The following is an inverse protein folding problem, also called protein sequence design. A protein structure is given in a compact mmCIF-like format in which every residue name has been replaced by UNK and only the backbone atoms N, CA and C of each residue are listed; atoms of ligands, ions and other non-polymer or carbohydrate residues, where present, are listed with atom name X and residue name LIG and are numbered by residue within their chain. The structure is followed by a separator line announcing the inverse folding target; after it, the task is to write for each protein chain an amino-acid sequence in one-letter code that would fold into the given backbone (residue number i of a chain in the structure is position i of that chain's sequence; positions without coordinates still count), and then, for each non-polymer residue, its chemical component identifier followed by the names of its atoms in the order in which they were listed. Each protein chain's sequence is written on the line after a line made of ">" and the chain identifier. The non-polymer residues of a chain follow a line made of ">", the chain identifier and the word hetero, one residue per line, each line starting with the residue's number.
data_IF_911081082067
#
_entry.id   IF_911081082067
#
_cell.length_a   1.000
_cell.length_b   1.000
_cell.length_c   1.000
_cell.angle_alpha   90.00
_cell.angle_beta   90.00
_cell.angle_gamma   90.00
#
_symmetry.space_group_name_H-M   'P 1'
#
loop_
_entity.id
_entity.type
_entity.pdbx_description
1 polymer ?
#
# COMPACT_ATOMS: atom_id res chain seq x y z
N UNK A 1 -6.46 -6.18 28.62
CA UNK A 1 -7.58 -6.58 27.79
C UNK A 1 -7.68 -8.09 27.45
N UNK A 2 -8.90 -8.66 28.06
CA UNK A 2 -9.20 -10.23 27.52
C UNK A 2 -9.50 -10.04 26.52
N UNK A 3 -8.37 -11.49 25.76
CA UNK A 3 -8.65 -11.71 24.58
C UNK A 3 -9.83 -11.80 23.74
N UNK A 4 -10.43 -10.76 23.10
CA UNK A 4 -11.66 -10.96 22.28
C UNK A 4 -11.95 -11.97 21.58
N UNK A 5 -12.92 -12.74 21.70
CA UNK A 5 -12.89 -14.55 21.25
C UNK A 5 -13.62 -13.80 20.02
N UNK A 6 -13.10 -14.02 18.63
CA UNK A 6 -13.23 -13.19 17.09
C UNK A 6 -14.64 -14.09 17.11
N UNK A 7 -15.65 -14.42 17.28
CA UNK A 7 -16.40 -15.56 17.53
C UNK A 7 -17.47 -14.08 17.52
N UNK A 8 -17.43 -13.71 18.30
CA UNK A 8 -18.69 -12.94 19.35
C UNK A 8 -18.62 -11.42 18.52
N UNK A 9 -17.92 -11.31 17.96
CA UNK A 9 -18.77 -10.03 16.94
C UNK A 9 -19.76 -9.92 15.35
N UNK A 10 -20.37 -9.49 15.69
CA UNK A 10 -21.24 -10.09 14.27
C UNK A 10 -20.70 -8.91 13.18
N UNK A 11 -20.80 -9.67 12.24
CA UNK A 11 -20.67 -8.81 10.54
C UNK A 11 -21.69 -7.66 10.75
N UNK A 12 -22.53 -7.29 11.28
CA UNK A 12 -23.22 -6.18 11.24
C UNK A 12 -23.13 -5.35 12.28
N UNK A 13 -22.33 -5.63 12.90
CA UNK A 13 -21.74 -4.58 14.17
C UNK A 13 -20.32 -4.08 13.24
N UNK A 14 -19.41 -4.56 13.31
CA UNK A 14 -18.66 -4.21 11.91
C UNK A 14 -18.86 -3.64 10.83
N UNK A 15 -20.11 -3.61 10.48
CA UNK A 15 -20.46 -3.03 9.15
C UNK A 15 -20.71 -1.65 9.55
N UNK A 16 -21.79 -1.62 10.85
CA UNK A 16 -21.91 -0.31 11.16
C UNK A 16 -21.12 0.65 12.09
N UNK A 17 -20.32 0.17 12.56
CA UNK A 17 -19.24 0.92 13.14
C UNK A 17 -18.97 1.76 11.66
N UNK A 18 -18.66 0.87 11.25
CA UNK A 18 -17.87 1.95 9.35
C UNK A 18 -18.63 2.98 8.80
N UNK A 19 -20.04 2.74 8.98
CA UNK A 19 -21.12 3.74 9.11
C UNK A 19 -21.41 4.76 9.85
N UNK A 20 -21.27 4.52 11.11
CA UNK A 20 -20.87 5.75 12.18
C UNK A 20 -19.87 6.34 12.02
N UNK A 21 -18.56 6.17 11.52
CA UNK A 21 -17.19 6.54 11.09
C UNK A 21 -17.46 7.46 10.32
N UNK A 22 -18.22 6.85 9.15
CA UNK A 22 -18.46 7.69 7.74
C UNK A 22 -19.00 8.97 8.29
N UNK A 23 -20.66 8.73 8.66
CA UNK A 23 -21.64 9.87 8.98
C UNK A 23 -21.27 10.44 10.58
N UNK A 24 -19.88 10.61 11.16
CA UNK A 24 -19.81 11.28 12.54
C UNK A 24 -20.26 12.93 12.30
N UNK A 25 -20.56 13.48 11.96
CA UNK A 25 -21.03 14.89 12.18
C UNK A 25 -22.48 14.70 13.42
N UNK A 26 -23.20 13.78 12.87
CA UNK A 26 -24.29 13.91 14.25
C UNK A 26 -24.27 12.57 15.33
N UNK A 27 -22.76 12.27 15.83
CA UNK A 27 -22.60 11.49 16.74
C UNK A 27 -21.82 11.77 18.07
N UNK A 28 -22.43 11.32 18.63
CA UNK A 28 -21.53 11.41 20.20
C UNK A 28 -20.16 10.58 20.09
N UNK A 29 -19.21 11.16 20.89
CA UNK A 29 -17.81 10.91 21.16
C UNK A 29 -17.61 9.50 21.18
N UNK A 30 -18.39 8.83 22.17
CA UNK A 30 -18.55 7.65 22.67
C UNK A 30 -19.08 6.63 21.43
N UNK A 31 -19.86 7.06 20.98
CA UNK A 31 -20.27 6.25 19.95
C UNK A 31 -18.98 6.08 18.98
N UNK A 32 -18.59 7.09 18.36
CA UNK A 32 -17.03 7.39 17.48
C UNK A 32 -16.20 6.53 18.54
N UNK A 33 -15.74 6.48 19.21
CA UNK A 33 -14.75 5.72 19.87
C UNK A 33 -15.09 4.41 20.09
N UNK A 34 -16.49 3.39 20.13
CA UNK A 34 -16.90 2.46 20.42
C UNK A 34 -16.81 2.11 18.76
N UNK A 35 -17.34 2.51 17.95
CA UNK A 35 -16.73 2.07 16.68
C UNK A 35 -15.53 2.41 16.06
N UNK A 36 -14.43 3.02 15.95
CA UNK A 36 -12.94 3.01 16.13
C UNK A 36 -12.69 1.85 16.85
N UNK A 37 -13.01 0.98 17.56
CA UNK A 37 -12.45 0.08 18.45
C UNK A 37 -13.35 -1.37 17.93
N UNK A 38 -13.85 -0.75 17.25
CA UNK A 38 -14.77 -2.38 16.91
C UNK A 38 -13.87 -2.53 15.09
N UNK A 39 -13.42 -1.07 14.80
CA UNK A 39 -13.05 -1.41 12.94
C UNK A 39 -11.15 -1.31 13.39
N UNK A 40 -11.09 -1.40 14.55
CA UNK A 40 -9.73 -1.55 14.70
C UNK A 40 -9.46 -2.89 15.20
N UNK A 41 -10.47 -3.65 15.79
CA UNK A 41 -10.51 -5.25 16.21
C UNK A 41 -10.78 -5.57 14.72
N UNK A 42 -11.41 -5.49 14.08
CA UNK A 42 -11.57 -5.99 12.71
C UNK A 42 -10.66 -5.90 11.96
N UNK A 43 -9.30 -5.28 11.85
CA UNK A 43 -8.28 -5.38 11.55
C UNK A 43 -7.04 -5.84 12.00
N UNK A 44 -7.13 -5.22 13.50
CA UNK A 44 -6.60 -6.33 14.20
C UNK A 44 -6.23 -7.77 14.10
N UNK A 45 -7.52 -8.20 14.00
CA UNK A 45 -7.87 -9.88 13.60
C UNK A 45 -6.99 -10.46 12.65
N UNK A 46 -7.18 -9.18 11.30
CA UNK A 46 -6.41 -9.55 9.89
C UNK A 46 -5.13 -10.44 9.91
N UNK A 47 -3.91 -9.66 11.11
CA UNK A 47 -2.66 -9.45 11.23
C UNK A 47 -2.37 -11.33 11.15
N UNK A 48 -2.89 -12.12 11.93
CA UNK A 48 -2.38 -13.43 11.79
C UNK A 48 -2.41 -13.88 9.97
N UNK A 49 -3.43 -13.87 9.51
CA UNK A 49 -3.80 -14.58 8.44
C UNK A 49 -2.50 -13.73 7.69
N UNK A 50 -2.37 -12.25 7.79
CA UNK A 50 -1.36 -11.78 6.73
C UNK A 50 -0.06 -12.02 6.90
N UNK A 51 0.36 -12.16 8.23
CA UNK A 51 1.58 -12.84 8.93
C UNK A 51 2.08 -14.05 8.05
N UNK A 52 1.25 -15.48 7.87
CA UNK A 52 0.91 -16.74 7.31
C UNK A 52 1.40 -16.14 6.00
N UNK A 53 0.78 -15.48 4.79
CA UNK A 53 1.12 -15.24 3.85
C UNK A 53 1.76 -14.46 3.10
N UNK A 54 2.50 -13.25 4.10
CA UNK A 54 3.73 -12.77 3.71
C UNK A 54 5.08 -13.87 4.20
N UNK A 55 4.72 -14.40 5.69
CA UNK A 55 6.23 -15.68 5.19
C UNK A 55 6.03 -16.36 4.01
N UNK A 56 5.17 -16.88 3.55
CA UNK A 56 4.80 -17.79 2.02
C UNK A 56 5.94 -16.82 1.09
N UNK A 57 5.30 -15.90 1.11
CA UNK A 57 5.70 -14.93 -0.43
C UNK A 57 6.76 -14.39 0.39
N UNK A 58 7.33 -14.13 0.88
CA UNK A 58 9.21 -14.07 1.07
C UNK A 58 10.05 -14.61 0.89
N UNK A 59 9.32 -16.51 1.33
CA UNK A 59 10.00 -17.71 1.42
C UNK A 59 10.24 -17.89 -0.18
N UNK A 60 8.82 -17.48 -1.32
CA UNK A 60 9.18 -18.45 -2.08
C UNK A 60 9.64 -17.08 -3.29
N UNK A 61 9.47 -15.73 -3.27
CA UNK A 61 10.09 -14.62 -3.38
C UNK A 61 11.60 -14.60 -3.61
N UNK A 62 11.82 -14.97 -2.51
CA UNK A 62 13.85 -15.27 -2.13
C UNK A 62 14.49 -16.53 -2.61
N UNK A 63 13.66 -17.43 -3.44
CA UNK A 63 14.18 -18.63 -4.42
C UNK A 63 14.27 -17.96 -5.33
N UNK A 64 13.07 -16.84 -6.31
CA UNK A 64 13.40 -17.12 -7.27
C UNK A 64 14.49 -15.29 -7.65
N UNK A 65 14.24 -14.33 -6.43
CA UNK A 65 15.18 -13.12 -6.54
C UNK A 65 15.54 -13.22 -5.29
N UNK A 66 16.96 -13.48 -5.04
CA UNK A 66 17.73 -12.87 -3.87
C UNK A 66 17.54 -11.51 -3.19
N UNK A 67 17.01 -11.05 -4.07
CA UNK A 67 17.05 -9.27 -4.05
C UNK A 67 15.72 -8.72 -3.74
N UNK A 68 14.49 -9.67 -3.71
CA UNK A 68 13.23 -9.54 -3.59
C UNK A 68 13.01 -8.82 -1.94
N UNK A 69 12.32 -8.15 -2.17
CA UNK A 69 11.77 -6.99 -0.85
C UNK A 69 10.38 -7.14 -0.92
N UNK A 70 9.86 -8.14 0.51
CA UNK A 70 8.45 -8.81 0.89
C UNK A 70 8.36 -7.55 1.78
N UNK A 71 7.05 -7.04 2.01
CA UNK A 71 6.69 -6.12 2.81
C UNK A 71 5.16 -6.70 2.97
N UNK A 72 4.43 -5.86 3.93
CA UNK A 72 3.11 -5.96 4.90
C UNK A 72 2.36 -4.79 5.24
N UNK A 73 1.54 -4.78 5.42
CA UNK A 73 0.43 -3.67 6.32
C UNK A 73 -0.74 -3.84 6.44
N UNK A 74 -1.45 -3.02 7.19
CA UNK A 74 -3.34 -3.47 7.46
C UNK A 74 -3.76 -1.79 6.64
N UNK A 75 -4.37 -2.07 6.28
CA UNK A 75 -4.90 -0.63 5.61
C UNK A 75 -5.42 -0.03 7.00
N UNK A 76 -5.07 1.48 6.70
CA UNK A 76 -5.45 3.11 7.37
C UNK A 76 -6.81 2.54 8.02
N UNK A 77 -7.13 3.47 8.78
CA UNK A 77 -8.84 3.63 9.08
C UNK A 77 -9.36 4.48 8.42
N UNK A 78 -8.50 5.48 7.86
CA UNK A 78 -8.49 7.07 7.11
C UNK A 78 -8.72 6.10 5.83
N UNK A 79 -8.21 5.54 4.64
CA UNK A 79 -8.32 4.72 3.72
C UNK A 79 -9.40 4.12 4.05
N UNK A 80 -9.79 2.95 4.96
CA UNK A 80 -10.79 2.41 4.70
C UNK A 80 -12.24 2.72 4.16
N UNK A 81 -12.42 4.19 5.46
CA UNK A 81 -13.38 4.86 5.64
C UNK A 81 -13.88 5.98 3.62
N UNK A 82 -12.68 6.32 3.70
CA UNK A 82 -12.29 7.14 2.05
C UNK A 82 -13.13 5.83 0.84
N UNK A 83 -12.38 4.84 0.82
CA UNK A 83 -13.15 3.45 0.02
C UNK A 83 -14.44 3.06 0.35
N UNK A 84 -14.71 3.25 1.99
CA UNK A 84 -16.41 3.25 2.00
C UNK A 84 -17.39 4.04 1.73
N UNK A 85 -16.97 5.47 1.56
CA UNK A 85 -17.53 6.16 0.86
C UNK A 85 -17.81 6.13 -0.65
N UNK A 86 -17.02 5.44 -1.24
CA UNK A 86 -17.49 5.12 -3.27
C UNK A 86 -18.88 4.75 -3.32
N UNK A 87 -19.40 5.18 -4.30
CA UNK A 87 -21.12 4.91 -4.50
C UNK A 87 -20.61 4.54 -5.98
N UNK A 88 -21.93 3.59 -6.37
CA UNK A 88 -22.16 2.84 -7.66
C UNK A 88 -22.77 4.82 -8.52
N UNK A 89 -23.60 4.60 -9.81
CA UNK A 89 -24.32 5.90 -10.20
C UNK A 89 -25.65 5.63 -9.75
N UNK A 90 -26.06 4.87 -8.83
CA UNK A 90 -27.24 5.28 -8.55
C UNK A 90 -27.73 5.00 -6.90
N UNK A 91 -25.98 5.69 -6.90
CA UNK A 91 -25.52 6.25 -4.82
C UNK A 91 -26.12 5.25 -3.96
N UNK A 92 -25.99 3.68 -4.72
CA UNK A 92 -25.50 3.01 -3.80
C UNK A 92 -24.26 2.57 -2.91
N UNK A 93 -23.54 2.49 -2.15
CA UNK A 93 -22.69 1.53 -1.43
C UNK A 93 -21.76 0.78 -2.29
N UNK A 94 -20.43 1.16 -2.68
CA UNK A 94 -19.65 -0.01 -3.36
C UNK A 94 -19.65 -1.26 -2.65
N UNK A 95 -19.31 -1.08 -1.58
CA UNK A 95 -19.15 -2.86 -0.36
C UNK A 95 -19.56 -2.10 0.97
N UNK A 96 -19.49 -3.37 1.74
CA UNK A 96 -19.72 -2.95 3.37
C UNK A 96 -18.05 -3.36 3.94
N UNK A 97 -17.72 -3.12 5.01
CA UNK A 97 -16.44 -3.20 5.41
C UNK A 97 -15.97 -4.31 5.25
N UNK A 98 -16.29 -5.54 5.79
CA UNK A 98 -16.41 -6.91 6.03
C UNK A 98 -16.14 -7.86 4.72
N UNK A 99 -16.34 -7.27 3.61
CA UNK A 99 -16.10 -7.20 2.25
C UNK A 99 -15.16 -6.90 1.76
N UNK A 100 -14.42 -5.85 1.96
CA UNK A 100 -12.90 -5.57 1.82
C UNK A 100 -12.14 -6.53 1.60
N UNK A 101 -11.51 -6.29 0.81
CA UNK A 101 -10.56 -7.39 -0.15
C UNK A 101 -9.26 -7.25 0.51
N UNK A 102 -8.90 -5.92 0.81
CA UNK A 102 -7.17 -5.20 1.20
C UNK A 102 -7.50 -4.21 2.51
N UNK A 103 -8.04 -5.37 3.34
CA UNK A 103 -7.45 -4.82 4.88
C UNK A 103 -6.44 -5.05 5.33
N UNK A 104 -5.72 -6.42 4.78
CA UNK A 104 -4.80 -7.11 5.31
C UNK A 104 -3.84 -7.25 3.25
N UNK A 105 -2.95 -6.34 3.40
CA UNK A 105 -2.10 -6.39 2.15
C UNK A 105 -0.55 -6.99 2.34
N UNK A 106 -0.12 -7.90 1.77
CA UNK A 106 1.39 -8.11 1.68
C UNK A 106 2.09 -8.20 0.07
N UNK A 107 2.98 -7.51 0.02
CA UNK A 107 3.66 -7.07 -1.31
C UNK A 107 5.06 -7.69 -1.24
N UNK A 108 5.24 -7.64 -2.54
CA UNK A 108 6.64 -8.40 -2.99
C UNK A 108 7.36 -7.58 -4.21
N UNK A 109 8.32 -6.77 -4.08
CA UNK A 109 8.88 -6.40 -5.32
C UNK A 109 10.31 -6.73 -5.86
N UNK A 110 9.85 -7.31 -6.94
CA UNK A 110 11.51 -8.42 -7.75
C UNK A 110 12.33 -7.37 -8.30
N UNK A 111 13.61 -7.52 -8.90
CA UNK A 111 14.18 -6.82 -9.64
C UNK A 111 13.66 -6.29 -10.94
N UNK A 112 13.01 -7.42 -11.56
CA UNK A 112 12.46 -7.06 -13.29
C UNK A 112 10.96 -8.04 -13.23
N UNK A 113 10.63 -7.55 -14.24
CA UNK A 113 9.12 -7.82 -14.95
C UNK A 113 9.49 -9.61 -15.11
N UNK A 114 10.74 -9.66 -15.74
CA UNK A 114 10.58 -11.52 -15.65
C UNK A 114 10.56 -12.70 -14.66
N UNK A 115 11.21 -11.73 -13.43
CA UNK A 115 10.84 -12.33 -12.40
C UNK A 115 9.76 -12.30 -11.13
N UNK A 116 9.18 -11.45 -11.99
CA UNK A 116 7.77 -11.48 -11.57
C UNK A 116 6.87 -12.16 -11.96
N UNK A 117 6.58 -12.55 -13.37
CA UNK A 117 6.48 -13.80 -14.35
C UNK A 117 6.75 -14.79 -14.03
N UNK A 118 7.70 -15.41 -13.53
CA UNK A 118 8.49 -16.20 -13.05
C UNK A 118 7.55 -16.83 -11.92
N UNK A 119 7.83 -15.92 -10.66
CA UNK A 119 7.45 -15.91 -9.20
C UNK A 119 5.60 -16.14 -9.66
N UNK A 120 4.60 -15.89 -10.30
CA UNK A 120 3.53 -15.61 -10.41
C UNK A 120 3.25 -17.20 -10.89
N UNK A 121 3.91 -17.68 -12.10
CA UNK A 121 3.36 -18.77 -12.58
C UNK A 121 4.14 -20.09 -11.87
N UNK A 122 5.08 -20.16 -11.08
CA UNK A 122 5.30 -21.08 -10.66
C UNK A 122 4.65 -21.59 -8.94
N UNK A 123 4.35 -19.87 -8.43
CA UNK A 123 3.50 -20.00 -7.30
C UNK A 123 2.01 -19.97 -7.19
N UNK A 124 1.73 -19.30 -8.11
CA UNK A 124 0.14 -18.97 -7.72
C UNK A 124 -0.86 -18.59 -8.83
N UNK A 125 0.22 -18.88 -10.05
CA UNK A 125 -1.18 -19.41 -11.42
C UNK A 125 -2.10 -20.63 -10.91
N UNK A 126 -1.46 -21.66 -10.40
CA UNK A 126 -2.32 -22.98 -10.71
C UNK A 126 -2.59 -23.02 -9.23
N UNK A 127 -3.30 -21.46 -8.22
CA UNK A 127 -3.64 -22.14 -7.24
C UNK A 127 -3.53 -23.10 -6.12
N UNK A 128 -2.20 -23.69 -6.14
CA UNK A 128 -1.74 -24.20 -5.32
C UNK A 128 -1.53 -24.13 -3.44
N UNK A 129 -2.27 -23.40 -3.26
CA UNK A 129 -2.35 -22.95 -1.95
C UNK A 129 -3.43 -23.52 -1.40
N UNK A 130 -3.19 -23.91 0.19
CA UNK A 130 -4.32 -24.85 1.00
C UNK A 130 -5.14 -23.55 0.76
N UNK A 131 -5.36 -22.41 1.08
CA UNK A 131 -6.38 -21.32 1.11
C UNK A 131 -7.17 -20.49 -0.54
N UNK A 132 -8.27 -20.71 -0.10
CA UNK A 132 -9.26 -20.50 -1.41
C UNK A 132 -8.63 -19.09 -2.20
N UNK A 133 -8.02 -19.22 -3.11
CA UNK A 133 -8.25 -18.14 -4.45
C UNK A 133 -9.32 -16.94 -4.80
N UNK A 134 -9.69 -16.11 -4.74
CA UNK A 134 -10.82 -15.59 -4.52
C UNK A 134 -10.95 -14.89 -6.10
N UNK A 135 -9.73 -13.70 -6.23
CA UNK A 135 -9.87 -12.73 -7.38
C UNK A 135 -8.37 -12.93 -7.81
N UNK A 136 -8.22 -12.40 -8.89
CA UNK A 136 -7.01 -11.95 -9.55
C UNK A 136 -6.90 -10.98 -10.63
N UNK A 137 -6.19 -10.08 -10.60
CA UNK A 137 -6.15 -9.36 -11.31
C UNK A 137 -4.58 -8.78 -11.67
N UNK A 138 -4.42 -8.81 -13.05
CA UNK A 138 -3.33 -9.08 -13.70
C UNK A 138 -2.92 -7.25 -14.50
N UNK A 139 -2.31 -6.33 -13.63
CA UNK A 139 -2.38 -5.24 -14.06
C UNK A 139 -1.12 -4.51 -14.98
N UNK A 140 -0.73 -5.55 -15.44
CA UNK A 140 0.81 -5.51 -16.28
C UNK A 140 0.34 -5.76 -17.27
N UNK A 141 -0.45 -6.65 -17.57
CA UNK A 141 -1.19 -7.17 -18.97
C UNK A 141 -1.87 -6.45 -19.51
N UNK A 142 -3.03 -6.17 -18.46
CA UNK A 142 -4.16 -5.06 -18.32
C UNK A 142 -4.17 -3.88 -17.83
N UNK A 143 -3.29 -2.78 -17.89
CA UNK A 143 -3.03 -1.99 -17.13
C UNK A 143 -4.18 -0.98 -16.98
N UNK A 144 -3.86 -0.43 -15.81
CA UNK A 144 -5.35 0.77 -15.36
C UNK A 144 -4.76 2.08 -16.00
N UNK A 145 -5.99 2.26 -16.16
CA UNK A 145 -5.81 3.67 -16.73
C UNK A 145 -5.16 5.19 -16.20
N UNK A 146 -5.24 4.75 -15.16
CA UNK A 146 -4.82 5.94 -14.29
C UNK A 146 -2.71 5.14 -14.37
N UNK A 147 -2.16 4.66 -15.16
CA UNK A 147 -1.04 4.11 -15.01
C UNK A 147 -0.55 3.19 -13.74
N UNK A 148 -1.55 2.52 -13.15
CA UNK A 148 -1.34 1.27 -12.08
C UNK A 148 -0.96 0.53 -12.82
N UNK A 149 0.00 -0.13 -12.30
CA UNK A 149 0.14 -1.91 -12.99
C UNK A 149 0.81 -2.65 -11.69
N UNK A 150 0.59 -3.85 -11.80
CA UNK A 150 1.06 -4.54 -10.70
C UNK A 150 -0.23 -6.52 -10.83
N UNK A 151 0.49 -7.43 -10.46
CA UNK A 151 -0.06 -8.68 -9.96
C UNK A 151 -0.94 -8.41 -8.73
N UNK A 152 -1.99 -8.65 -8.60
CA UNK A 152 -2.82 -8.64 -7.27
C UNK A 152 -3.94 -9.90 -7.02
N UNK A 153 -3.54 -10.67 -6.21
CA UNK A 153 -4.14 -11.83 -5.70
C UNK A 153 -4.82 -11.77 -4.55
N UNK A 154 -5.88 -12.02 -4.34
CA UNK A 154 -6.59 -11.65 -3.62
C UNK A 154 -7.10 -13.47 -2.89
N UNK A 155 -6.77 -14.01 -1.62
CA UNK A 155 -7.15 -14.85 -0.56
C UNK A 155 -7.71 -15.07 0.21
N UNK A 156 -8.68 -16.16 0.35
CA UNK A 156 -9.68 -16.12 2.03
C UNK A 156 -8.69 -17.61 2.80
N UNK A 157 -8.52 -16.85 3.35
CA UNK A 157 -7.64 -17.62 4.91
C UNK A 157 -8.62 -18.67 4.94
N UNK A 158 -7.76 -20.20 5.05
CA UNK A 158 -8.51 -21.12 5.41
C UNK A 158 -7.71 -22.11 6.38
N UNK A 159 -8.24 -22.60 7.19
CA UNK A 159 -7.15 -23.65 8.58
C UNK A 159 -8.16 -24.87 8.77
N UNK A 160 -7.93 -26.07 8.86
CA UNK A 160 -8.63 -27.11 9.34
C UNK A 160 -8.47 -27.55 10.74
N UNK A 161 -7.60 -26.94 10.95
CA UNK A 161 -6.66 -26.92 12.82
C UNK A 161 -7.34 -25.78 13.14
N UNK A 162 -5.97 -26.06 14.33
CA UNK A 162 -6.42 -24.71 15.89
C UNK A 162 -6.50 -23.25 15.63
N UNK A 163 -6.70 -23.00 14.11
CA UNK A 163 -6.53 -21.32 13.53
C UNK A 163 -7.98 -21.16 12.70
N UNK A 164 -9.01 -22.09 12.90
CA UNK A 164 -10.08 -22.28 12.41
C UNK A 164 -10.70 -20.72 12.82
N UNK A 165 -10.85 -19.86 13.57
CA UNK A 165 -11.25 -18.90 13.95
C UNK A 165 -11.07 -17.76 12.87
N UNK A 166 -9.53 -17.79 12.15
CA UNK A 166 -9.46 -16.69 11.50
C UNK A 166 -10.21 -16.77 10.19
N UNK A 167 -10.78 -18.22 9.79
CA UNK A 167 -11.06 -18.42 8.36
C UNK A 167 -12.20 -17.93 7.53
N UNK A 168 -11.89 -17.50 6.58
CA UNK A 168 -13.22 -16.78 5.95
C UNK A 168 -12.45 -14.84 5.55
N UNK A 169 -11.48 -14.86 6.61
CA UNK A 169 -10.36 -13.13 6.07
C UNK A 169 -9.66 -12.89 4.79
N UNK A 170 -9.68 -12.09 4.30
CA UNK A 170 -9.21 -11.86 3.04
C UNK A 170 -8.23 -11.16 2.83
N UNK A 171 -7.12 -11.53 2.51
CA UNK A 171 -5.77 -11.05 2.17
C UNK A 171 -5.55 -11.03 1.25
N UNK A 172 -4.62 -9.54 0.41
CA UNK A 172 -4.51 -9.31 -0.88
C UNK A 172 -2.89 -9.37 -0.79
N UNK A 173 -2.55 -10.16 -2.07
CA UNK A 173 -1.01 -10.20 -2.13
C UNK A 173 -0.88 -9.47 -3.62
N UNK A 174 0.32 -8.52 -3.43
CA UNK A 174 1.02 -7.57 -4.57
C UNK A 174 2.33 -8.71 -5.01
N UNK A 175 2.23 -8.50 -6.50
CA UNK A 175 3.47 -8.48 -6.81
C UNK A 175 3.76 -7.61 -7.67
N UNK A 176 4.87 -7.40 -7.77
CA UNK A 176 5.28 -5.96 -9.01
C UNK A 176 6.90 -6.09 -9.23
N UNK A 177 7.22 -5.44 -10.03
CA UNK A 177 8.72 -5.05 -10.54
C UNK A 177 9.08 -4.15 -9.97
N UNK A 178 10.08 -3.64 -9.99
CA UNK A 178 11.43 -2.40 -9.40
C UNK A 178 10.62 -1.63 -9.84
N UNK A 179 10.51 -1.16 -11.16
CA UNK A 179 10.10 -0.36 -11.63
C UNK A 179 8.62 0.35 -11.87
N UNK A 180 7.74 -0.89 -11.27
CA UNK A 180 6.33 -0.44 -10.56
C UNK A 180 5.92 0.04 -9.75
N UNK A 181 7.46 -0.65 -8.57
CA UNK A 181 7.13 0.21 -7.41
C UNK A 181 7.61 1.31 -7.18
N UNK A 182 8.64 1.65 -7.73
CA UNK A 182 9.23 3.15 -7.90
C UNK A 182 8.04 4.44 -8.55
N UNK A 183 7.46 3.72 -9.55
CA UNK A 183 6.48 4.40 -9.82
C UNK A 183 5.14 4.61 -9.01
N UNK A 184 4.91 3.57 -8.33
CA UNK A 184 3.65 4.03 -7.29
C UNK A 184 3.98 4.21 -6.16
N UNK A 185 5.62 4.61 -5.68
CA UNK A 185 6.04 5.45 -4.91
C UNK A 185 6.05 7.09 -5.49
N UNK A 186 6.64 7.03 -6.14
CA UNK A 186 6.62 8.85 -6.64
C UNK A 186 4.69 9.23 -6.78
N UNK A 187 4.26 8.42 -7.20
CA UNK A 187 2.76 8.63 -7.17
C UNK A 187 2.30 9.16 -5.47
N UNK A 188 2.60 8.38 -4.96
CA UNK A 188 2.24 8.40 -3.19
C UNK A 188 3.05 9.50 -2.50
N UNK A 189 4.05 9.88 -2.85
CA UNK A 189 4.80 11.27 -2.82
C UNK A 189 4.34 12.05 -3.20
N UNK A 190 3.80 12.05 -4.37
CA UNK A 190 3.21 13.75 -4.83
C UNK A 190 1.48 14.18 -4.28
N UNK A 191 1.01 12.35 -4.45
CA UNK A 191 -0.15 12.60 -3.20
C UNK A 191 -0.39 13.17 -2.27
N UNK A 192 0.84 12.97 -1.41
CA UNK A 192 1.16 13.19 -0.19
C UNK A 192 0.98 14.77 0.00
N UNK A 193 1.77 15.32 -1.23
CA UNK A 193 2.84 17.04 -0.93
C UNK A 193 1.35 17.60 -1.29
N UNK A 194 0.97 17.06 -2.34
CA UNK A 194 -0.20 18.20 -3.26
C UNK A 194 -1.49 18.11 -2.59
N UNK A 195 -2.12 16.68 -1.89
CA UNK A 195 -3.46 16.49 -1.17
C UNK A 195 -4.77 16.20 -2.19
N UNK A 196 -3.73 16.02 -3.11
CA UNK A 196 -4.31 15.69 -4.83
C UNK A 196 -5.30 14.71 -4.71
N UNK A 197 -4.74 13.35 -3.89
CA UNK A 197 -5.53 11.49 -4.15
C UNK A 197 -5.51 11.10 -5.58
N UNK A 198 -4.37 11.13 -6.20
CA UNK A 198 -4.09 11.32 -7.87
C UNK A 198 -4.49 9.51 -7.68
N UNK A 199 -3.72 8.81 -7.09
CA UNK A 199 -4.10 7.27 -6.24
C UNK A 199 -5.40 6.83 -6.27
N UNK A 200 -6.45 7.66 -6.53
CA UNK A 200 -7.91 7.48 -6.34
C UNK A 200 -8.21 7.89 -7.74
N UNK A 201 -7.49 8.22 -8.45
CA UNK A 201 -7.36 9.23 -9.71
C UNK A 201 -8.78 10.51 -10.04
N UNK A 202 -8.60 10.92 -8.47
CA UNK A 202 -8.86 12.59 -7.95
C UNK A 202 -7.76 13.07 -7.87
N UNK A 203 -7.66 14.41 -8.41
CA UNK A 203 -6.37 15.72 -8.48
C UNK A 203 -6.57 16.31 -9.89
N UNK A 204 -5.58 17.20 -9.86
CA UNK A 204 -5.26 17.83 -11.06
C UNK A 204 -4.76 17.21 -12.00
N UNK A 205 -5.59 17.07 -13.31
CA UNK A 205 -5.14 16.23 -14.64
C UNK A 205 -3.81 16.40 -15.65
N UNK A 206 -3.30 17.54 -14.81
CA UNK A 206 -1.65 17.27 -15.31
C UNK A 206 -1.40 16.50 -14.89
N UNK A 207 -0.76 16.16 -13.33
CA UNK A 207 -0.41 14.95 -12.73
C UNK A 207 -0.76 13.33 -12.51
N UNK A 208 -1.94 13.53 -13.11
CA UNK A 208 -2.18 12.20 -13.83
C UNK A 208 -1.59 11.47 -15.14
N UNK A 209 -2.06 12.71 -16.12
CA UNK A 209 -1.37 12.33 -17.23
C UNK A 209 0.33 12.68 -17.03
N UNK A 210 1.30 13.28 -16.52
CA UNK A 210 2.38 12.83 -16.40
C UNK A 210 2.81 11.76 -15.69
N UNK A 211 1.79 11.02 -14.71
CA UNK A 211 2.28 9.70 -14.31
C UNK A 211 1.69 8.63 -15.23
N UNK A 212 0.15 8.79 -15.75
CA UNK A 212 0.29 7.82 -17.18
C UNK A 212 1.25 7.85 -18.00
N UNK A 213 1.71 8.93 -18.33
CA UNK A 213 2.71 8.93 -19.71
C UNK A 213 4.05 8.56 -18.85
N UNK A 214 4.22 8.26 -18.05
CA UNK A 214 5.74 7.58 -17.02
C UNK A 214 5.36 6.60 -16.83
N UNK A 215 4.22 5.84 -16.66
CA UNK A 215 4.08 4.54 -16.68
C UNK A 215 4.31 4.04 -17.49
N UNK A 216 3.85 4.20 -19.24
CA UNK A 216 3.89 3.79 -20.09
C UNK A 216 5.59 3.76 -20.95
N UNK A 217 6.28 4.90 -20.62
CA UNK A 217 7.63 4.94 -20.58
C UNK A 217 8.06 3.89 -19.71
N UNK A 218 8.07 3.50 -18.48
CA UNK A 218 8.38 2.50 -17.78
C UNK A 218 8.04 1.05 -18.18
N UNK A 219 7.28 1.33 -18.83
CA UNK A 219 6.47 -0.54 -19.48
C UNK A 219 7.37 -0.83 -20.91
N UNK A 220 7.93 0.56 -21.70
CA UNK A 220 8.57 0.12 -22.62
C UNK A 220 9.64 -0.66 -22.32
N UNK A 221 10.66 -0.07 -21.26
CA UNK A 221 11.45 -0.09 -20.34
C UNK A 221 11.63 -1.81 -20.24
N UNK A 222 10.27 -2.20 -19.40
CA UNK A 222 9.67 -3.49 -19.44
C UNK A 222 9.66 -4.15 -20.01
N UNK A 223 9.29 -3.72 -21.66
CA UNK A 223 9.02 -4.57 -23.23
C UNK A 223 7.96 -5.49 -22.22
N UNK A 224 6.68 -4.69 -21.87
CA UNK A 224 5.25 -4.50 -21.35
C UNK A 224 4.23 -4.00 -22.04
N UNK A 225 3.02 -4.20 -21.83
CA UNK A 225 2.11 -3.65 -22.51
C UNK A 225 2.07 -1.98 -21.75
N UNK A 226 1.59 -1.11 -22.23
CA UNK A 226 1.75 0.36 -22.52
C UNK A 226 0.39 0.68 -21.88
N UNK A 227 0.28 2.00 -21.17
CA UNK A 227 -1.13 2.42 -20.56
C UNK A 227 -2.10 2.91 -21.70
N UNK A 228 -3.42 2.22 -21.95
CA UNK A 228 -4.25 3.01 -22.99
C UNK A 228 -4.13 4.57 -23.17
N UNK A 229 -4.66 5.30 -24.35
CA UNK A 229 -4.24 6.42 -24.44
C UNK A 229 -3.27 7.29 -24.74
N UNK A 230 -1.78 6.64 -24.47
CA UNK A 230 -0.79 6.95 -24.32
C UNK A 230 -0.24 6.75 -25.70
N UNK A 231 0.79 7.87 -26.35
CA UNK A 231 1.69 7.39 -27.52
C UNK A 231 2.35 6.46 -27.72
N UNK A 232 2.16 5.69 -28.60
CA UNK A 232 2.87 4.08 -29.20
C UNK A 232 4.50 4.50 -29.32
N UNK A 233 4.77 5.73 -30.46
CA UNK A 233 6.08 5.99 -30.60
C UNK A 233 6.76 6.32 -29.34
N UNK A 234 8.05 6.41 -28.98
CA UNK A 234 8.90 6.37 -28.28
C UNK A 234 8.86 7.85 -27.58
N UNK A 235 9.58 8.45 -28.90
CA UNK A 235 9.82 10.03 -29.49
C UNK A 235 8.57 10.83 -29.04
N UNK A 236 7.37 10.42 -29.41
CA UNK A 236 7.28 11.25 -28.89
C UNK A 236 6.00 11.24 -27.79
N UNK A 237 5.40 10.18 -27.02
CA UNK A 237 6.06 9.46 -25.63
C UNK A 237 7.05 10.88 -24.87
N UNK A 238 8.15 10.58 -25.04
CA UNK A 238 9.15 11.05 -24.57
C UNK A 238 9.30 12.44 -24.18
N UNK A 239 8.67 13.06 -25.49
CA UNK A 239 8.51 14.72 -25.80
C UNK A 239 7.70 15.17 -25.03
N UNK A 240 6.54 14.69 -24.35
CA UNK A 240 5.10 14.81 -23.95
C UNK A 240 5.59 14.52 -22.22
N UNK A 241 6.14 13.59 -21.87
CA UNK A 241 7.00 13.44 -20.40
C UNK A 241 7.89 14.76 -20.24
N UNK A 242 8.86 14.90 -21.07
CA UNK A 242 9.54 16.53 -20.79
C UNK A 242 8.76 17.91 -20.81
N UNK A 243 7.81 17.83 -21.74
CA UNK A 243 6.60 18.49 -21.60
C UNK A 243 5.97 19.18 -20.18
N UNK A 244 5.44 17.52 -19.74
CA UNK A 244 4.76 17.81 -18.66
C UNK A 244 5.56 17.97 -17.42
N UNK A 245 6.74 17.22 -17.20
CA UNK A 245 7.91 17.56 -16.31
C UNK A 245 7.95 18.68 -16.05
N UNK A 246 8.54 20.10 -17.10
CA UNK A 246 9.02 20.81 -16.93
C UNK A 246 7.41 21.86 -16.65
N UNK A 247 6.22 22.04 -17.06
CA UNK A 247 5.18 22.58 -16.92
C UNK A 247 4.49 22.21 -15.53
N UNK A 248 5.19 21.08 -14.83
CA UNK A 248 4.57 20.97 -13.19
C UNK A 248 6.06 20.98 -12.08
N UNK A 249 6.93 21.14 -12.72
CA UNK A 249 8.65 21.48 -12.09
C UNK A 249 8.71 20.07 -11.55
N UNK A 250 8.66 19.11 -11.78
CA UNK A 250 8.45 17.82 -11.35
C UNK A 250 9.78 17.15 -10.76
N UNK A 251 11.38 17.95 -11.28
CA UNK A 251 12.66 17.83 -10.64
C UNK A 251 12.85 18.43 -9.65
N UNK A 252 12.57 20.07 -9.84
CA UNK A 252 12.58 20.64 -8.03
C UNK A 252 11.68 20.51 -7.45
N UNK A 253 10.51 20.15 -7.22
CA UNK A 253 9.38 20.00 -6.63
C UNK A 253 9.80 18.73 -5.60
N UNK A 254 9.80 17.49 -6.82
CA UNK A 254 10.28 15.95 -5.76
C UNK A 254 12.00 16.10 -4.69
N UNK A 255 12.90 17.07 -5.62
CA UNK A 255 14.39 17.38 -5.25
C UNK A 255 13.56 18.29 -3.30
N UNK A 256 13.02 18.91 -3.52
CA UNK A 256 12.40 19.68 -2.42
C UNK A 256 11.60 18.74 -1.55
N UNK A 257 10.96 18.29 -1.47
CA UNK A 257 10.29 17.33 -0.85
C UNK A 257 11.04 16.23 0.13
N UNK A 258 12.53 15.48 -1.11
CA UNK A 258 13.18 14.56 -0.33
C UNK A 258 13.98 15.11 1.14
N UNK A 259 14.37 16.72 0.48
CA UNK A 259 15.21 17.32 2.31
C UNK A 259 14.23 17.86 2.95
N UNK A 260 13.03 17.78 2.44
CA UNK A 260 12.25 18.34 3.93
C UNK A 260 11.86 17.30 5.22
N UNK A 261 11.65 16.24 4.97
CA UNK A 261 11.50 15.22 5.98
C UNK A 261 12.73 15.26 7.12
N UNK A 262 12.83 15.52 7.95
CA UNK A 262 14.28 14.58 9.24
C UNK A 262 13.46 13.58 9.96
N UNK A 263 14.08 12.86 9.51
CA UNK A 263 13.36 11.19 9.76
C UNK A 263 14.52 11.20 11.44
N UNK A 264 14.08 10.68 12.61
CA UNK A 264 14.49 11.14 13.75
C UNK A 264 14.84 9.24 13.80
N UNK A 265 15.82 8.77 13.30
CA UNK A 265 16.36 7.55 13.45
C UNK A 265 17.20 6.72 15.02
N UNK A 266 16.62 6.69 15.97
CA UNK A 266 16.85 6.42 17.23
C UNK A 266 17.19 4.66 17.01
N UNK A 267 17.01 4.14 16.30
CA UNK A 267 17.35 2.49 15.69
C UNK A 267 18.67 2.50 14.98
N UNK A 268 19.58 3.32 14.45
CA UNK A 268 20.30 2.34 13.64
C UNK A 268 22.05 1.48 14.52
N UNK A 269 21.52 1.26 15.90
CA UNK A 269 22.25 0.45 17.18
C UNK A 269 21.45 -0.74 16.77
N UNK A 270 20.12 -0.22 17.43
CA UNK A 270 19.17 -1.36 17.78
C UNK A 270 19.25 -3.01 16.49
N UNK A 271 19.55 -4.14 17.26
CA UNK A 271 19.88 -5.34 16.27
C UNK A 271 18.23 -5.95 16.49
N UNK A 272 17.89 -6.87 15.82
CA UNK A 272 16.91 -7.85 15.74
C UNK A 272 15.64 -6.73 16.23
N UNK A 273 14.86 -5.94 15.53
CA UNK A 273 13.84 -5.38 15.07
C UNK A 273 13.30 -5.84 13.89
N UNK A 274 11.92 -5.37 13.93
CA UNK A 274 10.87 -6.65 12.74
C UNK A 274 10.31 -5.76 12.48
N UNK A 275 9.25 -4.94 13.45
CA UNK A 275 7.62 -4.45 13.21
C UNK A 275 8.24 -3.00 13.41
N UNK A 276 7.77 -2.40 12.41
CA UNK A 276 8.06 -0.30 12.58
C UNK A 276 7.17 0.21 12.84
N UNK A 277 6.55 0.72 13.38
CA UNK A 277 5.63 2.00 13.49
C UNK A 277 6.06 3.19 13.06
N UNK A 278 5.91 3.53 11.69
CA UNK A 278 5.97 5.21 11.47
C UNK A 278 4.99 5.97 11.59
N UNK A 279 5.34 6.79 11.74
CA UNK A 279 4.32 8.06 12.62
C UNK A 279 4.59 9.45 11.41
N UNK A 280 4.34 10.20 10.68
CA UNK A 280 4.35 11.14 9.79
C UNK A 280 3.53 11.92 10.10
N UNK A 281 3.63 13.22 10.51
CA UNK A 281 3.40 14.38 10.69
C UNK A 281 3.75 15.54 9.47
N UNK A 282 2.76 15.68 8.67
CA UNK A 282 3.20 16.88 7.20
C UNK A 282 3.69 18.37 8.14
N UNK A 283 3.18 18.90 8.81
CA UNK A 283 3.42 19.70 9.18
C UNK A 283 4.41 20.22 9.85
N UNK A 284 5.17 19.32 10.44
CA UNK A 284 6.11 19.51 11.12
C UNK A 284 7.74 18.57 10.62
N UNK A 285 7.15 18.51 9.18
CA UNK A 285 7.96 17.55 8.70
C UNK A 285 8.57 16.71 8.82
N UNK A 286 8.01 15.65 10.13
CA UNK A 286 8.46 14.78 11.12
C UNK A 286 8.12 13.62 11.12
N UNK A 287 9.43 12.23 10.66
CA UNK A 287 8.59 11.15 10.63
C UNK A 287 9.41 10.15 12.00
N UNK A 288 8.69 10.04 12.35
CA UNK A 288 9.19 9.12 14.08
C UNK A 288 8.95 7.81 14.08
N UNK A 289 9.53 7.18 14.25
CA UNK A 289 10.05 5.21 14.31
C UNK A 289 9.87 4.92 15.11
N UNK A 290 9.20 4.15 15.65
CA UNK A 290 9.23 3.02 16.49
C UNK A 290 9.17 1.95 15.98
N UNK A 291 10.36 1.14 16.99
CA UNK A 291 10.48 -0.59 16.61
C UNK A 291 10.77 -1.67 17.39
N UNK A 292 9.96 -2.62 17.14
CA UNK A 292 9.54 -3.54 17.96
C UNK A 292 10.23 -5.01 17.44
N UNK A 293 10.34 -5.75 18.15
CA UNK A 293 11.18 -7.07 17.73
C UNK A 293 10.16 -8.23 17.19
N UNK A 294 10.46 -9.60 16.71
CA UNK A 294 9.54 -10.63 16.60
C UNK A 294 8.55 -10.85 17.61
N UNK A 295 8.95 -11.10 19.08
CA UNK A 295 8.41 -11.42 20.19
C UNK A 295 7.70 -10.22 20.62
N UNK A 296 7.29 -9.39 20.01
CA UNK A 296 6.71 -7.73 20.61
C UNK A 296 5.53 -7.61 19.49
N UNK A 297 5.25 -8.32 18.35
CA UNK A 297 4.19 -8.24 17.76
C UNK A 297 2.75 -7.75 18.06
N UNK A 298 2.35 -8.26 19.48
CA UNK A 298 1.00 -7.65 19.82
C UNK A 298 1.06 -6.30 20.34
N UNK A 299 2.36 -5.74 21.35
CA UNK A 299 2.80 -4.73 21.50
C UNK A 299 2.92 -3.41 20.15
N UNK A 300 3.80 -3.63 19.49
CA UNK A 300 3.81 -3.34 17.94
C UNK A 300 2.15 -3.10 17.74
N UNK A 301 1.15 -4.14 17.04
CA UNK A 301 0.18 -3.63 17.03
C UNK A 301 -0.40 -3.15 17.76
N UNK A 302 -0.63 -3.31 19.25
CA UNK A 302 -1.14 -2.41 20.04
C UNK A 302 -1.15 -0.60 19.94
N UNK A 303 0.04 -0.22 20.29
CA UNK A 303 0.57 1.35 19.75
C UNK A 303 0.58 1.41 18.49
N UNK A 304 0.53 0.57 17.37
CA UNK A 304 0.00 1.11 15.94
C UNK A 304 -1.88 1.38 16.29
N UNK A 305 -2.79 0.58 16.64
CA UNK A 305 -3.87 0.95 16.98
C UNK A 305 -3.97 2.58 17.99
N UNK A 306 -3.51 2.41 19.39
CA UNK A 306 -3.61 3.57 20.09
C UNK A 306 -2.82 4.68 18.70
N UNK A 307 -2.01 4.56 18.09
CA UNK A 307 -1.52 5.97 17.18
C UNK A 307 -2.36 6.54 16.14
N UNK A 308 -3.60 4.92 15.55
CA UNK A 308 -4.44 5.86 14.57
C UNK A 308 -5.72 6.39 15.21
N UNK A 309 -6.04 5.70 16.67
CA UNK A 309 -7.17 6.29 17.48
C UNK A 309 -6.64 7.99 17.18
N UNK A 310 -5.34 8.30 17.73
CA UNK A 310 -4.81 9.63 18.03
C UNK A 310 -5.07 10.41 17.17
N UNK A 311 -4.75 9.60 16.41
CA UNK A 311 -4.73 10.91 14.57
C UNK A 311 -6.18 10.87 13.45
N UNK A 312 -6.94 9.97 14.44
CA UNK A 312 -8.00 10.23 13.94
C UNK A 312 -8.77 11.57 13.21
N UNK A 313 -9.28 11.90 12.42
CA UNK A 313 -9.50 13.61 11.92
C UNK A 313 -8.34 13.89 11.73
N UNK A 314 -7.48 13.76 12.00
CA UNK A 314 -6.66 14.67 11.40
C UNK A 314 -5.80 14.44 10.05
N UNK A 315 -5.91 15.76 8.99
CA UNK A 315 -5.69 14.84 7.47
C UNK A 315 -3.87 15.05 7.39
N UNK A 316 -3.14 15.79 8.28
CA UNK A 316 -1.39 15.80 8.21
C UNK A 316 -0.67 14.97 8.86
N UNK A 317 -1.60 14.02 9.24
CA UNK A 317 -0.69 12.80 10.05
C UNK A 317 -1.31 11.85 9.13
N UNK A 318 -0.15 10.40 9.24
CA UNK A 318 -0.10 9.21 8.69
C UNK A 318 0.44 8.27 9.44
N UNK A 319 -0.21 7.21 9.87
CA UNK A 319 0.49 5.82 11.21
C UNK A 319 0.55 5.29 9.74
N UNK A 320 1.77 4.10 10.29
CA UNK A 320 1.58 2.80 9.57
C UNK A 320 2.35 1.91 10.15
N UNK A 321 1.97 0.85 10.21
CA UNK A 321 2.61 -0.71 11.24
C UNK A 321 3.34 -1.41 9.78
N UNK A 322 4.82 -1.81 9.78
CA UNK A 322 4.39 -2.17 8.89
C UNK A 322 6.08 -3.30 9.31
N UNK A 323 6.46 -4.34 8.56
CA UNK A 323 7.50 -5.30 8.77
C UNK A 323 8.96 -5.58 8.10
N UNK A 324 9.89 -5.21 8.10
CA UNK A 324 10.83 -5.21 7.48
C UNK A 324 12.34 -6.33 8.50
N UNK A 325 12.99 -6.60 7.60
CA UNK A 325 13.91 -7.30 8.32
C UNK A 325 15.00 -6.64 9.04
N UNK A 326 14.84 -5.63 8.27
CA UNK A 326 16.55 -4.12 8.68
C UNK A 326 15.49 -2.79 8.10
N UNK A 327 16.64 -1.84 8.83
CA UNK A 327 15.73 -0.50 8.58
C UNK A 327 15.93 0.30 6.97
N UNK A 328 17.18 -0.68 6.74
CA UNK A 328 17.81 -0.85 5.36
C UNK A 328 16.25 -1.21 3.97
N UNK A 329 16.00 -2.42 4.31
CA UNK A 329 15.01 -2.80 3.89
C UNK A 329 13.55 -2.35 3.65
N UNK A 330 13.39 -1.99 5.50
CA UNK A 330 12.25 -1.00 5.23
C UNK A 330 12.19 0.54 4.26
N UNK A 331 13.25 0.90 4.58
CA UNK A 331 13.69 2.22 3.60
C UNK A 331 13.03 1.91 2.06
N UNK A 332 13.47 0.73 1.92
CA UNK A 332 13.43 0.17 0.31
C UNK A 332 11.85 -0.46 -0.27
N UNK A 333 11.39 -1.03 1.25
CA UNK A 333 9.88 -1.47 0.64
C UNK A 333 8.88 -0.32 1.08
N UNK A 334 9.39 0.71 1.62
CA UNK A 334 8.24 1.89 2.03
C UNK A 334 9.10 3.22 2.16
N UNK A 335 9.52 3.61 0.53
CA UNK A 335 10.49 4.65 0.52
C UNK A 335 9.13 5.96 0.48
N UNK A 336 8.24 5.91 0.24
CA UNK A 336 7.30 7.21 0.36
C UNK A 336 6.98 7.57 1.91
N UNK A 337 7.07 6.66 3.11
CA UNK A 337 7.51 7.47 4.42
C UNK A 337 8.59 8.45 4.48
N UNK A 338 9.61 7.95 3.46
CA UNK A 338 11.46 8.44 3.61
C UNK A 338 10.95 9.38 2.59
N UNK A 339 10.23 9.95 2.01
CA UNK A 339 10.03 10.30 0.65
C UNK A 339 11.52 10.48 -0.33
N UNK A 340 11.73 8.65 -0.65
CA UNK A 340 12.97 8.50 -1.12
C UNK A 340 12.27 8.76 -2.96
N UNK A 341 12.71 9.20 -3.26
CA UNK A 341 11.97 9.57 -5.00
C UNK A 341 13.37 9.48 -6.12
N UNK A 342 14.57 9.10 -4.97
CA UNK A 342 15.98 9.18 -6.04
C UNK A 342 15.82 8.50 -7.42
N UNK A 343 15.64 6.95 -6.90
CA UNK A 343 15.44 6.13 -8.14
C UNK A 343 14.27 6.65 -9.21
N UNK A 344 12.85 7.34 -8.89
CA UNK A 344 12.24 7.43 -9.84
C UNK A 344 12.82 8.88 -10.30
N UNK A 345 13.43 10.01 -9.69
CA UNK A 345 14.46 10.68 -10.96
C UNK A 345 15.12 10.41 -11.74
N UNK A 346 16.18 9.43 -11.21
CA UNK A 346 17.07 8.56 -11.71
C UNK A 346 16.44 8.51 -13.41
N UNK A 347 15.39 7.48 -13.20
CA UNK A 347 14.71 6.92 -14.40
C UNK A 347 13.96 7.79 -15.35
N UNK A 348 13.33 8.94 -14.76
CA UNK A 348 12.72 9.96 -15.32
C UNK A 348 13.89 10.85 -16.18
N UNK A 349 15.72 10.77 -15.23
CA UNK A 349 15.96 11.88 -16.47
C UNK A 349 16.86 10.96 -17.34
N UNK A 350 16.79 9.66 -17.80
CA UNK A 350 16.88 8.81 -18.43
C UNK A 350 15.95 9.03 -19.69
N UNK A 351 14.63 8.83 -19.42
CA UNK A 351 14.30 9.58 -20.46
C UNK A 351 13.59 10.88 -20.92
N UNK A 352 13.98 11.89 -19.85
CA UNK A 352 14.32 13.33 -20.26
C UNK A 352 15.48 13.87 -21.24
N UNK A 353 16.43 12.58 -21.33
CA UNK A 353 18.07 13.34 -21.95
C UNK A 353 18.02 12.56 -23.12
N UNK A 354 17.03 11.67 -23.69
CA UNK A 354 16.81 10.54 -25.02
C UNK A 354 16.74 11.09 -25.86
N UNK A 355 15.92 12.29 -26.14
CA UNK A 355 15.48 13.24 -27.37
C UNK A 355 15.73 14.58 -26.93
#
# INVERSE_FOLDING_TARGET
>A
MKPVIIKEISKSKINNSAIILNNNSKKSKQEIDQALELVNLWKGIHNYPLNVFKKRLKRVSEKIDPKALSAQRLKRVSSILNKLKRRYSNNKPTMKLTQMQDIAGCRVVLSDLKLVKELYNKYYSNGNLKHKKIKENDYITNPKSDGYRSIHIIYKYQSDKKKTKYNGLLVEIQIRSKLQHIWATAVETVDFFTKQAIKSNQGEDNWKIFFKLVSSAFAKLEKSTIIPNTPIDEKKLYLEIKQKANELDVIKKMKHWMKSIKSFDDFKNKKNMYFYLLELDTVLERLNISAFTKKQEKKALLAYLEAEKKIYNKKDYDVVLVSADNVNNLKKAYPNYFLDTKEFLKYLNIILKKY
#
